data_IF_158470198847
#
_entry.id   IF_158470198847
#
_cell.length_a   1.000
_cell.length_b   1.000
_cell.length_c   1.000
_cell.angle_alpha   90.00
_cell.angle_beta   90.00
_cell.angle_gamma   90.00
#
_symmetry.space_group_name_H-M   'P 1'
#
loop_
_entity.id
_entity.type
_entity.pdbx_description
1 polymer ?
#
# COMPACT_ATOMS: atom_id res chain seq x y z
N UNK A 1 -71.09 -83.78 15.71
CA UNK A 1 -71.18 -84.05 14.20
C UNK A 1 -70.04 -83.39 13.54
N UNK A 2 -70.26 -81.96 13.81
CA UNK A 2 -69.45 -80.84 13.67
C UNK A 2 -67.62 -81.24 13.61
N UNK A 3 -66.92 -81.78 14.71
CA UNK A 3 -65.91 -81.87 14.95
C UNK A 3 -65.21 -82.72 14.04
N UNK A 4 -66.11 -83.87 13.34
CA UNK A 4 -65.49 -85.23 12.44
C UNK A 4 -65.41 -84.05 10.94
N UNK A 5 -66.39 -83.05 10.60
CA UNK A 5 -66.31 -82.58 9.66
C UNK A 5 -64.97 -81.36 9.16
N UNK A 6 -64.92 -80.64 10.94
CA UNK A 6 -63.37 -79.53 10.75
C UNK A 6 -61.95 -80.72 11.16
N UNK A 7 -62.09 -81.76 11.76
CA UNK A 7 -61.26 -82.30 11.93
C UNK A 7 -60.77 -83.04 9.92
N UNK A 8 -61.84 -83.04 9.48
CA UNK A 8 -61.89 -83.69 7.61
C UNK A 8 -61.16 -82.40 6.74
N UNK A 9 -61.86 -81.35 7.22
CA UNK A 9 -61.10 -80.21 6.40
C UNK A 9 -59.78 -79.78 6.74
N UNK A 10 -59.36 -79.78 8.60
CA UNK A 10 -57.74 -79.82 8.33
C UNK A 10 -57.29 -80.79 8.26
N UNK A 11 -57.30 -82.11 8.03
CA UNK A 11 -56.49 -82.94 7.28
C UNK A 11 -56.56 -82.89 5.66
N UNK A 12 -57.38 -82.58 5.04
CA UNK A 12 -57.48 -81.69 3.43
C UNK A 12 -57.02 -81.32 3.81
N UNK A 13 -56.92 -79.64 4.37
CA UNK A 13 -55.65 -78.39 4.02
C UNK A 13 -54.10 -79.14 3.99
N UNK A 14 -54.11 -79.79 4.93
CA UNK A 14 -52.70 -80.19 5.36
C UNK A 14 -52.23 -81.20 4.19
N UNK A 15 -53.19 -81.62 3.62
CA UNK A 15 -52.29 -82.30 2.31
C UNK A 15 -52.50 -81.50 1.59
N UNK A 16 -53.55 -80.97 0.83
CA UNK A 16 -53.63 -80.11 -0.35
C UNK A 16 -52.25 -79.09 -0.07
N UNK A 17 -51.95 -78.37 1.28
CA UNK A 17 -50.99 -77.80 1.15
C UNK A 17 -49.39 -78.40 0.49
N UNK A 18 -49.56 -79.46 0.43
CA UNK A 18 -48.55 -80.81 -0.27
C UNK A 18 -48.41 -80.88 -1.78
N UNK A 19 -47.81 -79.68 -2.77
CA UNK A 19 -47.87 -79.32 -3.72
C UNK A 19 -48.05 -81.19 -5.19
N UNK A 20 -47.26 -82.29 -4.05
CA UNK A 20 -47.42 -83.29 -4.66
C UNK A 20 -48.67 -84.02 -4.28
N UNK A 21 -49.36 -84.27 -3.34
CA UNK A 21 -50.29 -84.84 -3.51
C UNK A 21 -51.37 -84.03 -3.84
N UNK A 22 -51.47 -82.69 -4.19
CA UNK A 22 -52.54 -82.20 -5.02
C UNK A 22 -52.20 -82.39 -6.73
N UNK A 23 -51.36 -81.97 -7.09
CA UNK A 23 -50.91 -82.70 -9.03
C UNK A 23 -51.26 -83.84 -8.89
N UNK A 24 -50.92 -84.61 -8.04
CA UNK A 24 -50.92 -85.89 -8.25
C UNK A 24 -52.98 -86.74 -8.43
N UNK A 25 -53.22 -86.08 -7.10
CA UNK A 25 -55.26 -85.89 -7.16
C UNK A 25 -55.62 -85.46 -8.31
N UNK A 26 -54.89 -84.25 -9.11
CA UNK A 26 -55.50 -84.24 -10.06
C UNK A 26 -55.27 -84.83 -11.46
N UNK A 27 -53.73 -84.84 -11.42
CA UNK A 27 -53.41 -86.36 -12.75
C UNK A 27 -54.49 -87.41 -12.11
N UNK A 28 -54.59 -88.01 -11.47
CA UNK A 28 -55.12 -88.77 -11.00
C UNK A 28 -57.02 -88.76 -11.76
N UNK A 29 -57.38 -87.99 -11.75
CA UNK A 29 -58.77 -87.82 -11.70
C UNK A 29 -58.35 -87.65 -13.79
N UNK A 30 -57.65 -87.07 -13.65
CA UNK A 30 -57.21 -86.97 -15.56
C UNK A 30 -57.40 -87.89 -15.98
N UNK A 31 -56.29 -88.76 -15.62
CA UNK A 31 -56.31 -90.45 -16.16
C UNK A 31 -57.01 -91.57 -15.67
N UNK A 32 -57.81 -91.39 -14.79
CA UNK A 32 -58.87 -92.24 -14.02
C UNK A 32 -60.38 -91.81 -14.29
N UNK A 33 -60.21 -90.66 -15.17
CA UNK A 33 -61.57 -89.94 -15.90
C UNK A 33 -62.63 -90.85 -15.95
N UNK A 34 -62.68 -92.29 -16.50
CA UNK A 34 -63.25 -93.25 -16.52
C UNK A 34 -64.11 -93.82 -15.20
N UNK A 35 -63.26 -94.41 -13.95
CA UNK A 35 -63.08 -94.47 -13.28
C UNK A 35 -64.44 -93.69 -12.47
N UNK A 36 -64.26 -92.61 -11.81
CA UNK A 36 -64.98 -91.36 -12.04
C UNK A 36 -66.55 -91.59 -12.91
N UNK A 37 -66.49 -91.61 -13.50
CA UNK A 37 -67.56 -91.72 -14.97
C UNK A 37 -68.48 -92.98 -14.24
N UNK A 38 -67.99 -93.79 -14.23
CA UNK A 38 -68.62 -95.38 -13.79
C UNK A 38 -69.01 -95.65 -12.52
N UNK A 39 -68.48 -94.92 -11.43
CA UNK A 39 -68.75 -94.85 -9.74
C UNK A 39 -70.41 -93.92 -10.06
N UNK A 40 -70.16 -92.64 -10.28
CA UNK A 40 -71.24 -91.96 -10.67
C UNK A 40 -72.59 -92.06 -11.76
N UNK A 41 -72.24 -93.07 -12.72
CA UNK A 41 -73.60 -93.82 -12.88
C UNK A 41 -74.62 -94.26 -12.22
N UNK A 42 -75.90 -94.43 -12.67
CA UNK A 42 -76.81 -94.95 -11.93
C UNK A 42 -76.89 -96.24 -11.87
N UNK A 43 -75.89 -97.54 -12.43
CA UNK A 43 -75.96 -98.90 -12.55
C UNK A 43 -75.79 -99.18 -10.79
N UNK A 44 -76.37 -100.27 -10.89
CA UNK A 44 -76.30 -101.26 -9.68
C UNK A 44 -74.92 -101.36 -9.22
N UNK A 45 -74.46 -101.77 -8.05
CA UNK A 45 -73.43 -101.56 -7.24
C UNK A 45 -72.50 -102.74 -7.48
N UNK A 46 -73.40 -103.38 -8.04
CA UNK A 46 -72.96 -104.99 -8.44
C UNK A 46 -71.62 -105.09 -10.18
N UNK A 47 -73.22 -104.05 -11.03
CA UNK A 47 -72.57 -103.97 -12.36
C UNK A 47 -71.50 -103.01 -12.44
N UNK A 48 -71.62 -101.97 -11.65
CA UNK A 48 -70.20 -101.35 -11.44
C UNK A 48 -69.03 -101.70 -11.00
N UNK A 49 -68.87 -102.58 -10.22
CA UNK A 49 -67.79 -103.27 -9.87
C UNK A 49 -66.91 -103.76 -10.81
N UNK A 50 -67.94 -104.88 -11.21
CA UNK A 50 -67.51 -105.52 -12.74
C UNK A 50 -67.12 -105.07 -14.55
N UNK A 51 -67.97 -103.82 -14.34
CA UNK A 51 -67.24 -103.04 -14.48
C UNK A 51 -65.77 -102.40 -14.70
N UNK A 52 -65.87 -102.05 -13.45
CA UNK A 52 -64.58 -101.18 -12.93
C UNK A 52 -63.05 -102.31 -12.93
N UNK A 53 -63.46 -103.69 -12.71
CA UNK A 53 -62.44 -104.73 -12.62
C UNK A 53 -61.93 -104.98 -13.84
N UNK A 54 -63.15 -105.13 -14.72
CA UNK A 54 -62.46 -105.52 -16.60
C UNK A 54 -62.07 -104.70 -17.11
N UNK A 55 -62.09 -103.46 -16.29
CA UNK A 55 -61.64 -101.73 -16.89
C UNK A 55 -60.04 -102.04 -16.66
N UNK A 56 -59.43 -102.13 -15.10
CA UNK A 56 -58.21 -102.13 -14.71
C UNK A 56 -57.77 -103.71 -14.95
N UNK A 57 -58.14 -104.69 -15.30
CA UNK A 57 -57.64 -106.26 -15.35
C UNK A 57 -56.93 -106.15 -16.99
N UNK A 58 -57.81 -105.62 -17.82
CA UNK A 58 -56.99 -105.28 -19.16
C UNK A 58 -55.50 -104.63 -19.29
N UNK A 59 -54.56 -105.34 -20.15
CA UNK A 59 -53.70 -104.89 -20.22
C UNK A 59 -53.16 -103.34 -20.62
N UNK A 60 -52.77 -102.47 -20.59
CA UNK A 60 -52.49 -101.41 -21.14
C UNK A 60 -51.56 -101.67 -22.67
N UNK A 61 -51.41 -100.77 -23.47
CA UNK A 61 -50.96 -100.47 -24.61
C UNK A 61 -49.38 -101.15 -25.00
N UNK A 62 -48.98 -100.90 -23.40
CA UNK A 62 -47.36 -100.96 -23.09
C UNK A 62 -47.19 -102.85 -22.31
N UNK A 63 -48.27 -103.23 -22.17
CA UNK A 63 -48.01 -104.71 -21.48
C UNK A 63 -47.99 -104.94 -19.86
N UNK A 64 -48.33 -103.54 -19.63
CA UNK A 64 -48.17 -103.01 -17.86
C UNK A 64 -49.78 -102.97 -17.40
N UNK A 65 -50.36 -103.22 -16.20
CA UNK A 65 -51.92 -103.65 -15.71
C UNK A 65 -52.54 -102.34 -15.88
N UNK A 66 -53.81 -102.32 -16.45
CA UNK A 66 -54.23 -100.52 -16.17
C UNK A 66 -54.20 -99.90 -15.01
N UNK A 67 -54.20 -101.29 -13.85
CA UNK A 67 -54.61 -100.62 -12.90
C UNK A 67 -52.83 -99.75 -12.26
N UNK A 68 -51.46 -100.42 -12.34
CA UNK A 68 -50.45 -100.11 -12.03
C UNK A 68 -49.92 -98.48 -12.64
N UNK A 69 -50.62 -98.66 -14.68
CA UNK A 69 -50.28 -98.26 -15.45
C UNK A 69 -51.08 -96.51 -15.36
N UNK A 70 -51.96 -96.56 -15.50
CA UNK A 70 -53.29 -95.73 -15.07
C UNK A 70 -53.62 -94.98 -13.71
N UNK A 71 -53.86 -96.12 -12.79
CA UNK A 71 -54.23 -95.61 -11.42
C UNK A 71 -53.30 -95.31 -10.74
N UNK A 72 -51.89 -95.34 -10.62
CA UNK A 72 -50.40 -94.48 -10.13
C UNK A 72 -49.16 -94.27 -11.52
N UNK A 73 -48.41 -94.79 -11.78
CA UNK A 73 -47.54 -94.64 -12.86
C UNK A 73 -47.99 -93.34 -13.49
N UNK A 74 -48.71 -93.13 -14.32
CA UNK A 74 -48.93 -91.81 -15.76
C UNK A 74 -49.54 -90.97 -14.37
N UNK A 75 -50.47 -90.93 -13.32
CA UNK A 75 -50.69 -89.57 -12.42
C UNK A 75 -49.62 -89.02 -12.06
N UNK A 76 -48.66 -89.97 -11.47
CA UNK A 76 -47.44 -89.66 -10.72
C UNK A 76 -46.49 -89.15 -11.32
N UNK A 77 -46.03 -89.61 -12.41
CA UNK A 77 -44.89 -89.11 -13.40
C UNK A 77 -45.34 -87.81 -14.17
N UNK A 78 -46.69 -87.65 -14.45
CA UNK A 78 -47.52 -86.35 -14.46
C UNK A 78 -47.39 -85.20 -13.30
N UNK A 79 -47.34 -85.76 -12.26
CA UNK A 79 -47.50 -85.16 -10.79
C UNK A 79 -46.10 -84.37 -10.49
N UNK A 80 -45.06 -85.18 -10.71
CA UNK A 80 -43.91 -84.86 -10.78
C UNK A 80 -43.39 -83.68 -12.17
N UNK A 81 -43.69 -84.41 -12.95
CA UNK A 81 -43.66 -83.47 -14.44
C UNK A 81 -43.61 -82.30 -14.32
N UNK A 82 -45.17 -81.91 -13.89
CA UNK A 82 -45.69 -80.87 -13.56
C UNK A 82 -44.80 -79.64 -12.30
N UNK A 83 -44.59 -80.44 -11.09
CA UNK A 83 -43.52 -80.28 -9.93
C UNK A 83 -42.41 -79.83 -10.25
N UNK A 84 -41.68 -80.29 -11.24
CA UNK A 84 -40.11 -79.74 -11.69
C UNK A 84 -40.50 -79.24 -13.08
N UNK A 85 -40.95 -79.80 -13.80
CA UNK A 85 -41.08 -78.42 -15.00
C UNK A 85 -41.16 -77.68 -15.45
N UNK A 86 -42.95 -77.22 -14.35
CA UNK A 86 -43.09 -75.76 -14.57
C UNK A 86 -42.92 -75.03 -13.87
N UNK A 87 -41.78 -75.37 -12.68
CA UNK A 87 -41.27 -74.06 -12.33
C UNK A 87 -40.00 -73.25 -12.86
N UNK A 88 -39.21 -74.06 -13.80
CA UNK A 88 -38.48 -74.29 -14.68
C UNK A 88 -38.57 -73.44 -16.03
N UNK A 89 -39.86 -73.72 -16.34
CA UNK A 89 -40.21 -72.87 -17.63
C UNK A 89 -40.61 -71.90 -16.72
N UNK A 90 -41.43 -71.38 -15.76
CA UNK A 90 -41.90 -70.01 -14.97
C UNK A 90 -40.66 -69.43 -14.84
N UNK A 91 -39.57 -69.78 -14.29
CA UNK A 91 -38.57 -68.77 -13.89
C UNK A 91 -37.91 -68.52 -15.24
N UNK A 92 -37.60 -69.06 -16.26
CA UNK A 92 -37.14 -68.23 -17.19
C UNK A 92 -38.20 -67.22 -17.84
N UNK A 93 -39.87 -67.64 -17.90
CA UNK A 93 -40.55 -66.40 -18.84
C UNK A 93 -40.41 -65.25 -17.27
N UNK A 94 -40.85 -65.05 -16.35
CA UNK A 94 -40.54 -64.19 -15.01
C UNK A 94 -39.37 -63.57 -15.22
N UNK A 95 -37.88 -64.59 -15.63
CA UNK A 95 -36.71 -63.63 -15.57
C UNK A 95 -36.51 -63.19 -16.80
N UNK A 96 -36.89 -63.27 -18.60
CA UNK A 96 -37.23 -62.65 -19.47
C UNK A 96 -38.22 -61.52 -19.40
N UNK A 97 -39.45 -61.59 -18.64
CA UNK A 97 -40.43 -60.59 -18.86
C UNK A 97 -39.72 -59.24 -17.71
N UNK A 98 -39.02 -59.82 -16.64
CA UNK A 98 -38.41 -58.78 -15.58
C UNK A 98 -37.01 -57.90 -16.69
N UNK A 99 -36.23 -58.76 -16.94
CA UNK A 99 -35.39 -57.95 -18.60
C UNK A 99 -35.86 -57.01 -18.55
N UNK A 100 -36.78 -57.30 -19.97
CA UNK A 100 -37.30 -56.73 -20.63
C UNK A 100 -38.46 -55.51 -19.72
N UNK A 101 -38.95 -55.77 -18.68
CA UNK A 101 -39.52 -54.67 -17.97
C UNK A 101 -38.49 -53.48 -17.30
N UNK A 102 -36.90 -53.91 -17.13
CA UNK A 102 -36.23 -53.48 -17.00
C UNK A 102 -35.61 -52.76 -17.34
N UNK A 103 -35.44 -52.98 -18.86
CA UNK A 103 -35.08 -52.25 -20.11
C UNK A 103 -35.88 -50.91 -21.11
N UNK A 104 -37.21 -51.33 -20.23
CA UNK A 104 -38.26 -50.31 -21.14
C UNK A 104 -38.18 -49.03 -20.03
N UNK A 105 -37.83 -49.35 -18.32
CA UNK A 105 -38.16 -48.61 -17.64
C UNK A 105 -36.88 -48.11 -17.83
N UNK A 106 -35.47 -48.51 -18.41
CA UNK A 106 -34.55 -47.89 -18.74
C UNK A 106 -34.55 -47.06 -20.01
N UNK A 107 -35.14 -47.44 -21.07
CA UNK A 107 -35.23 -46.78 -22.10
C UNK A 107 -36.69 -45.59 -22.05
N UNK A 108 -37.21 -45.46 -21.04
CA UNK A 108 -38.30 -44.48 -20.91
C UNK A 108 -37.26 -43.36 -19.85
N UNK A 109 -36.44 -43.90 -19.06
CA UNK A 109 -35.98 -42.69 -17.77
C UNK A 109 -34.94 -41.82 -18.90
N UNK A 110 -34.42 -42.45 -19.61
CA UNK A 110 -33.46 -41.83 -20.22
C UNK A 110 -34.40 -41.01 -21.43
N UNK A 111 -35.43 -41.18 -21.91
CA UNK A 111 -36.67 -40.67 -22.60
C UNK A 111 -37.32 -39.16 -21.81
N UNK A 112 -37.31 -39.36 -20.96
CA UNK A 112 -37.86 -38.14 -19.50
C UNK A 112 -36.37 -38.19 -18.99
N UNK A 113 -35.10 -37.85 -19.34
CA UNK A 113 -34.40 -37.31 -18.71
C UNK A 113 -33.78 -37.73 -17.06
N UNK A 114 -34.67 -38.52 -16.89
CA UNK A 114 -34.20 -38.87 -15.55
C UNK A 114 -33.12 -40.25 -15.77
N UNK A 115 -31.93 -40.20 -14.68
CA UNK A 115 -31.15 -41.68 -14.21
C UNK A 115 -31.47 -42.43 -13.97
N UNK A 116 -31.88 -43.55 -13.90
CA UNK A 116 -32.29 -44.40 -13.14
C UNK A 116 -30.66 -44.85 -12.58
N UNK A 117 -30.04 -44.01 -11.15
CA UNK A 117 -28.98 -44.78 -11.00
C UNK A 117 -29.25 -45.84 -10.03
N UNK A 118 -28.43 -47.34 -10.31
CA UNK A 118 -28.48 -48.57 -9.86
C UNK A 118 -27.81 -47.97 -8.47
N UNK A 119 -28.06 -48.79 -7.42
CA UNK A 119 -27.35 -48.63 -5.71
C UNK A 119 -25.79 -48.57 -5.59
N UNK A 120 -25.58 -49.28 -6.67
CA UNK A 120 -23.36 -49.28 -6.90
C UNK A 120 -23.57 -48.15 -7.29
N UNK A 121 -23.74 -47.19 -8.09
CA UNK A 121 -24.00 -45.71 -8.72
C UNK A 121 -24.13 -44.57 -7.84
N UNK A 122 -25.04 -44.99 -7.04
CA UNK A 122 -25.44 -43.93 -6.01
C UNK A 122 -24.20 -44.29 -5.02
N UNK A 123 -24.25 -45.19 -4.84
CA UNK A 123 -22.88 -45.35 -3.90
C UNK A 123 -21.59 -44.78 -4.12
N UNK A 124 -21.13 -44.48 -5.42
CA UNK A 124 -20.37 -43.39 -6.10
C UNK A 124 -20.52 -42.09 -6.03
N UNK A 125 -21.51 -42.08 -6.25
CA UNK A 125 -21.83 -40.20 -6.57
C UNK A 125 -21.85 -39.67 -5.04
N UNK A 126 -22.40 -40.77 -4.05
CA UNK A 126 -22.19 -40.42 -2.56
C UNK A 126 -21.19 -39.87 -1.84
N UNK A 127 -19.81 -41.22 -2.56
CA UNK A 127 -18.65 -40.87 -2.10
C UNK A 127 -17.85 -39.73 -2.89
N UNK A 128 -18.32 -39.45 -3.67
CA UNK A 128 -17.43 -38.20 -4.59
C UNK A 128 -18.14 -36.72 -3.96
N UNK A 129 -19.31 -37.29 -4.18
CA UNK A 129 -20.45 -35.94 -3.29
C UNK A 129 -19.51 -35.39 -2.00
N UNK A 130 -19.49 -36.37 -0.40
CA UNK A 130 -18.67 -36.49 0.56
C UNK A 130 -17.10 -35.68 -0.02
N UNK A 131 -16.31 -36.26 -0.85
CA UNK A 131 -14.90 -35.79 -0.86
C UNK A 131 -14.95 -34.53 -1.68
N UNK A 132 -16.02 -34.23 -2.41
CA UNK A 132 -16.18 -32.79 -2.86
C UNK A 132 -16.70 -31.79 -1.60
N UNK A 133 -17.58 -31.98 -0.90
CA UNK A 133 -17.91 -31.16 0.38
C UNK A 133 -16.78 -30.95 1.45
N UNK A 134 -16.15 -31.86 1.45
CA UNK A 134 -14.56 -31.88 2.31
C UNK A 134 -14.08 -30.93 2.19
N UNK A 135 -13.45 -31.27 0.47
CA UNK A 135 -12.76 -30.07 -0.34
C UNK A 135 -13.21 -28.94 -0.14
N UNK A 136 -14.45 -28.78 -0.53
CA UNK A 136 -15.24 -27.56 -0.26
C UNK A 136 -14.93 -26.82 1.32
N UNK A 137 -15.18 -27.46 2.33
CA UNK A 137 -15.17 -26.65 3.83
C UNK A 137 -13.36 -26.42 4.06
N UNK A 138 -12.00 -27.60 3.19
CA UNK A 138 -11.18 -27.31 3.95
C UNK A 138 -10.68 -25.87 2.77
N UNK A 139 -11.07 -25.53 1.73
CA UNK A 139 -11.13 -24.22 1.16
C UNK A 139 -11.38 -22.54 1.78
N UNK A 140 -12.64 -23.22 2.29
CA UNK A 140 -13.36 -22.18 3.03
C UNK A 140 -12.76 -21.98 4.52
N UNK A 141 -12.62 -22.81 4.99
CA UNK A 141 -11.50 -23.04 6.41
C UNK A 141 -10.05 -21.88 5.90
N UNK A 142 -9.44 -22.18 4.45
CA UNK A 142 -8.35 -21.57 4.61
C UNK A 142 -8.50 -20.35 3.81
N UNK A 143 -9.89 -20.06 2.91
CA UNK A 143 -9.83 -18.68 2.45
C UNK A 143 -10.23 -17.43 3.81
N UNK A 144 -10.98 -18.06 4.86
CA UNK A 144 -11.15 -17.71 5.89
C UNK A 144 -9.84 -17.24 6.71
N UNK A 145 -9.09 -18.13 6.90
CA UNK A 145 -7.61 -17.94 7.81
C UNK A 145 -6.37 -17.05 6.59
N UNK A 146 -6.69 -17.31 5.46
CA UNK A 146 -6.26 -15.71 4.68
C UNK A 146 -6.80 -14.69 5.03
N UNK A 147 -8.02 -14.22 4.48
CA UNK A 147 -8.94 -13.00 4.77
C UNK A 147 -8.45 -12.51 6.19
N UNK A 148 -8.43 -13.37 7.03
CA UNK A 148 -7.74 -12.81 9.06
C UNK A 148 -6.86 -11.97 8.45
N UNK A 149 -5.60 -12.77 8.19
CA UNK A 149 -4.04 -12.56 7.84
C UNK A 149 -4.15 -11.73 7.18
N UNK A 150 -5.18 -11.12 5.89
CA UNK A 150 -5.17 -9.79 5.29
C UNK A 150 -5.74 -8.76 5.67
N UNK A 151 -6.44 -9.05 6.77
CA UNK A 151 -7.44 -8.07 7.67
C UNK A 151 -6.23 -7.72 8.72
N UNK A 152 -5.68 -8.07 9.05
CA UNK A 152 -4.24 -7.94 10.13
C UNK A 152 -2.95 -6.88 9.30
N UNK A 153 -2.92 -7.31 8.68
CA UNK A 153 -1.98 -6.56 7.55
C UNK A 153 -2.79 -5.32 6.85
N UNK A 154 -3.82 -4.97 6.97
CA UNK A 154 -4.34 -4.01 6.61
C UNK A 154 -4.58 -3.11 7.78
N UNK A 155 -4.85 -3.56 8.94
CA UNK A 155 -4.99 -2.85 10.22
C UNK A 155 -3.35 -2.28 10.41
N UNK A 156 -2.41 -3.29 10.82
CA UNK A 156 -1.10 -2.87 10.73
C UNK A 156 -0.74 -1.68 9.44
N UNK A 157 -0.98 -1.62 8.77
CA UNK A 157 -0.54 -0.85 7.56
C UNK A 157 -1.39 0.28 7.74
N UNK A 158 -2.41 0.59 7.94
CA UNK A 158 -3.49 1.69 8.82
C UNK A 158 -2.78 2.29 9.62
N UNK A 159 -2.70 1.31 10.74
CA UNK A 159 -2.18 2.12 12.06
C UNK A 159 -0.73 2.86 11.96
N UNK A 160 0.12 2.48 10.94
CA UNK A 160 1.47 2.90 9.86
C UNK A 160 0.78 4.07 9.58
N UNK A 161 -0.06 4.59 8.75
CA UNK A 161 -0.15 5.51 7.66
C UNK A 161 -0.69 6.52 8.98
N UNK A 162 -1.47 6.57 9.98
CA UNK A 162 -1.95 6.97 10.64
C UNK A 162 -0.85 7.74 11.76
N UNK A 163 0.10 6.91 11.95
CA UNK A 163 1.42 8.00 12.33
C UNK A 163 2.23 8.34 11.79
N UNK A 164 2.32 8.55 10.25
CA UNK A 164 3.08 9.21 9.59
C UNK A 164 2.10 10.09 9.02
N UNK A 165 0.64 10.20 8.76
CA UNK A 165 0.12 11.17 8.41
C UNK A 165 0.18 12.24 9.77
N UNK A 166 0.24 11.67 11.36
CA UNK A 166 0.54 12.62 12.61
C UNK A 166 1.79 13.62 12.38
N UNK A 167 2.98 12.16 12.28
CA UNK A 167 4.40 13.14 11.99
C UNK A 167 4.48 14.30 10.63
N UNK A 168 3.57 14.02 9.54
CA UNK A 168 3.74 15.02 8.42
C UNK A 168 2.88 16.17 9.07
N UNK A 169 1.96 15.96 9.61
CA UNK A 169 1.18 17.53 10.79
C UNK A 169 2.35 18.21 11.35
N UNK A 170 2.63 17.40 12.25
CA UNK A 170 3.73 17.56 13.05
C UNK A 170 5.08 18.86 12.37
N UNK A 171 5.84 18.52 11.15
CA UNK A 171 6.24 18.90 10.31
C UNK A 171 5.96 20.20 9.34
N UNK A 172 4.32 20.08 8.97
CA UNK A 172 4.01 21.33 8.44
C UNK A 172 3.44 22.39 9.39
N UNK A 173 3.58 22.32 11.03
CA UNK A 173 3.42 22.98 11.73
C UNK A 173 4.30 24.12 11.80
N UNK A 174 5.67 22.84 11.94
CA UNK A 174 7.20 23.08 12.45
C UNK A 174 7.40 24.21 10.44
N UNK A 175 7.41 24.04 9.82
CA UNK A 175 7.37 24.25 8.37
C UNK A 175 7.34 25.55 8.21
N UNK A 176 5.99 26.06 8.67
CA UNK A 176 4.60 27.13 8.85
C UNK A 176 5.40 27.95 10.34
N UNK A 177 6.04 27.75 11.24
CA UNK A 177 6.72 28.10 11.94
C UNK A 177 7.97 28.84 11.63
N UNK A 178 9.01 28.18 10.81
CA UNK A 178 9.88 28.68 10.39
C UNK A 178 9.94 29.40 9.18
N UNK A 179 9.20 29.22 8.42
CA UNK A 179 8.43 30.50 7.89
C UNK A 179 8.08 31.78 8.31
N UNK A 180 7.76 31.86 9.12
CA UNK A 180 6.85 33.09 10.25
C UNK A 180 8.43 33.38 10.69
N UNK A 181 9.55 32.96 11.10
CA UNK A 181 10.84 33.34 11.50
C UNK A 181 11.54 34.05 10.34
N UNK A 182 11.11 33.57 9.26
CA UNK A 182 11.80 33.68 8.37
C UNK A 182 11.58 35.08 7.33
N UNK A 183 10.32 34.93 7.54
CA UNK A 183 9.29 36.54 6.98
C UNK A 183 10.19 37.65 7.92
N UNK A 184 10.10 37.30 9.68
CA UNK A 184 10.54 38.17 10.51
C UNK A 184 11.74 38.51 10.07
N UNK A 185 13.06 37.87 9.59
CA UNK A 185 14.50 38.11 9.54
C UNK A 185 14.22 38.60 8.54
N UNK A 186 13.81 38.68 7.52
CA UNK A 186 13.77 39.50 6.17
C UNK A 186 13.30 40.54 6.06
N UNK A 187 12.12 41.02 6.91
CA UNK A 187 12.16 42.32 7.16
C UNK A 187 12.59 42.72 8.08
N UNK A 188 13.82 42.67 9.15
CA UNK A 188 14.59 43.13 9.98
C UNK A 188 15.72 43.46 9.31
N UNK A 189 15.98 42.19 8.32
CA UNK A 189 17.62 43.04 7.15
C UNK A 189 17.14 43.79 6.28
N UNK A 190 15.88 43.72 5.92
CA UNK A 190 15.27 44.90 5.00
C UNK A 190 15.52 46.30 5.73
N UNK A 191 15.12 46.36 6.84
CA UNK A 191 15.41 47.54 7.83
C UNK A 191 16.84 47.86 7.85
N UNK A 192 17.30 46.99 8.49
CA UNK A 192 19.03 47.59 8.38
C UNK A 192 19.71 47.56 7.20
N UNK A 193 19.17 47.14 5.66
CA UNK A 193 20.00 47.65 4.22
C UNK A 193 19.45 49.13 4.48
N UNK A 194 18.30 49.84 4.66
CA UNK A 194 17.38 50.94 4.60
C UNK A 194 18.93 51.48 5.69
N UNK A 195 18.97 51.61 6.62
CA UNK A 195 19.30 51.97 7.91
C UNK A 195 21.10 52.16 7.48
N UNK A 196 21.48 51.25 6.28
CA UNK A 196 22.98 50.99 5.67
C UNK A 196 23.02 52.09 5.02
N UNK A 197 21.75 52.17 3.95
CA UNK A 197 21.71 53.25 3.02
C UNK A 197 21.75 54.69 3.50
N UNK A 198 21.10 55.20 4.56
CA UNK A 198 21.15 55.95 5.06
C UNK A 198 21.79 56.64 5.64
N UNK A 199 22.94 55.49 6.45
CA UNK A 199 24.03 55.94 6.73
C UNK A 199 25.26 56.31 5.78
N UNK A 200 25.38 55.76 4.25
CA UNK A 200 25.79 55.53 3.52
C UNK A 200 25.63 57.47 3.24
N UNK A 201 24.35 57.91 2.91
CA UNK A 201 24.19 58.98 3.01
C UNK A 201 24.58 59.99 3.45
N UNK A 202 24.69 60.00 4.81
CA UNK A 202 25.16 60.68 6.00
C UNK A 202 26.71 60.48 5.45
N UNK A 203 27.15 59.72 5.45
CA UNK A 203 28.94 59.63 5.25
C UNK A 203 29.35 60.02 4.04
N UNK A 204 28.71 60.56 3.10
CA UNK A 204 28.65 61.28 1.83
C UNK A 204 28.56 62.98 2.34
N UNK A 205 27.66 62.87 2.87
CA UNK A 205 27.40 64.27 3.25
C UNK A 205 28.37 65.18 3.77
N UNK A 206 28.91 64.25 5.24
CA UNK A 206 29.86 64.47 6.07
C UNK A 206 31.54 64.44 5.23
N UNK A 207 31.68 63.65 4.29
CA UNK A 207 32.67 63.79 3.45
C UNK A 207 32.95 65.74 2.48
N UNK A 208 31.42 64.96 1.96
CA UNK A 208 31.39 66.77 1.55
C UNK A 208 31.37 68.15 1.99
N UNK A 209 31.07 67.86 3.61
CA UNK A 209 31.42 69.29 4.70
C UNK A 209 32.82 69.23 4.64
N UNK A 210 33.57 68.11 4.79
CA UNK A 210 34.80 67.82 5.85
C UNK A 210 35.73 68.14 4.48
N UNK A 211 35.18 68.24 3.28
CA UNK A 211 36.23 68.88 1.86
C UNK A 211 36.14 69.75 1.55
N UNK A 212 34.81 70.73 1.67
CA UNK A 212 34.60 72.26 2.05
C UNK A 212 35.46 72.74 2.90
N UNK A 213 35.49 72.12 4.23
CA UNK A 213 36.38 72.88 4.87
C UNK A 213 37.73 72.93 5.01
N UNK A 214 37.91 71.74 4.32
CA UNK A 214 39.64 71.87 4.08
C UNK A 214 39.82 72.40 2.85
N UNK A 215 38.95 72.77 1.80
CA UNK A 215 38.72 74.04 1.31
C UNK A 215 39.26 75.86 1.48
N UNK A 216 38.37 75.79 2.51
CA UNK A 216 38.42 76.89 3.11
C UNK A 216 39.41 76.95 3.85
N UNK A 217 40.10 76.31 4.59
CA UNK A 217 40.93 75.99 5.56
C UNK A 217 42.57 76.49 5.34
N UNK A 218 42.22 75.76 3.64
CA UNK A 218 43.44 76.10 2.57
C UNK A 218 43.15 77.82 2.06
N UNK A 219 42.04 77.79 1.85
CA UNK A 219 41.85 79.66 1.34
C UNK A 219 42.60 80.16 2.53
N UNK A 220 42.09 80.03 3.85
CA UNK A 220 42.18 80.98 4.84
C UNK A 220 43.98 80.88 5.38
N UNK A 221 44.78 79.45 4.77
CA UNK A 221 46.08 79.33 5.13
C UNK A 221 46.96 80.16 3.74
N UNK A 222 46.20 80.33 2.60
CA UNK A 222 46.79 81.10 1.80
C UNK A 222 46.51 82.82 2.07
N UNK A 223 45.40 83.24 2.54
CA UNK A 223 45.34 84.68 2.89
C UNK A 223 46.11 85.14 3.84
N UNK A 224 46.52 84.43 5.04
CA UNK A 224 47.10 84.29 6.48
C UNK A 224 48.77 84.24 5.54
N UNK A 225 49.23 83.45 5.20
CA UNK A 225 50.78 83.79 3.93
C UNK A 225 50.48 85.03 3.19
N UNK A 226 49.42 85.23 3.12
CA UNK A 226 49.39 86.63 2.01
C UNK A 226 49.45 88.03 3.09
N UNK A 227 49.09 87.92 4.13
CA UNK A 227 48.97 89.17 5.34
C UNK A 227 50.39 88.88 5.77
N UNK A 228 51.12 87.50 6.25
CA UNK A 228 52.46 87.57 6.49
C UNK A 228 53.53 88.00 5.56
N UNK A 229 53.33 88.04 4.52
CA UNK A 229 54.00 88.62 3.62
C UNK A 229 53.90 90.15 3.38
N UNK A 230 52.73 90.35 3.39
CA UNK A 230 52.57 91.90 3.38
C UNK A 230 52.63 92.36 4.53
N UNK A 231 52.49 91.92 5.97
CA UNK A 231 53.12 92.02 7.18
C UNK A 231 54.85 92.80 7.00
N UNK A 232 55.33 91.56 7.15
CA UNK A 232 57.61 91.79 6.41
C UNK A 232 57.27 92.58 5.29
N UNK A 233 56.94 93.00 4.54
CA UNK A 233 56.97 94.19 3.31
C UNK A 233 56.34 95.30 3.99
N UNK A 234 55.65 95.14 5.25
CA UNK A 234 55.78 97.10 5.60
C UNK A 234 56.62 96.91 6.75
N UNK A 235 56.78 96.44 7.57
CA UNK A 235 57.84 96.44 8.19
C UNK A 235 59.53 96.65 7.28
N UNK A 236 59.72 96.00 5.95
CA UNK A 236 60.88 96.25 5.42
C UNK A 236 60.87 97.26 4.89
N UNK A 237 59.82 97.91 4.63
CA UNK A 237 59.60 98.98 4.15
C UNK A 237 59.53 100.18 5.02
N UNK A 238 58.83 100.34 6.37
CA UNK A 238 59.01 101.15 7.13
C UNK A 238 60.36 101.48 7.61
N UNK A 239 61.09 100.33 8.07
CA UNK A 239 62.64 100.57 8.17
C UNK A 239 63.68 101.13 6.99
N UNK A 240 62.95 101.11 5.87
CA UNK A 240 63.29 101.30 4.56
C UNK A 240 63.48 103.60 5.01
N UNK A 241 61.91 103.81 5.19
CA UNK A 241 61.66 104.77 5.06
C UNK A 241 62.32 106.31 6.52
N UNK A 242 62.58 104.93 7.61
CA UNK A 242 63.45 105.84 8.61
C UNK A 242 64.76 105.54 8.25
N UNK A 243 65.48 104.61 7.98
CA UNK A 243 66.59 104.54 7.03
C UNK A 243 66.92 106.25 5.74
N UNK A 244 65.95 106.13 5.42
CA UNK A 244 65.85 107.72 4.41
C UNK A 244 65.61 108.78 5.11
N UNK A 245 64.65 109.09 6.22
CA UNK A 245 64.18 110.00 7.24
C UNK A 245 65.59 109.87 7.88
N UNK A 246 66.68 109.21 8.37
CA UNK A 246 67.49 109.54 9.00
C UNK A 246 68.73 110.17 7.87
N UNK A 247 69.41 109.39 6.84
CA UNK A 247 69.62 110.06 6.05
C UNK A 247 69.33 111.45 5.60
N UNK A 248 68.31 112.04 5.22
CA UNK A 248 67.75 113.16 4.78
C UNK A 248 68.05 114.16 6.50
N UNK A 249 68.04 113.69 7.48
CA UNK A 249 68.17 114.46 8.96
C UNK A 249 70.25 114.69 8.59
N UNK A 250 70.59 113.57 8.50
CA UNK A 250 72.02 113.79 8.39
C UNK A 250 72.27 115.24 7.17
N UNK A 251 71.46 114.85 6.12
CA UNK A 251 71.84 115.78 5.04
C UNK A 251 71.64 117.29 5.82
N UNK A 252 70.46 117.67 6.29
CA UNK A 252 70.20 118.92 6.98
C UNK A 252 71.25 118.92 7.85
N UNK A 253 71.73 118.32 8.88
CA UNK A 253 72.67 118.63 9.57
C UNK A 253 73.80 119.18 9.28
N UNK A 254 74.20 118.69 8.18
CA UNK A 254 75.99 119.15 7.43
C UNK A 254 75.48 120.81 7.04
N UNK A 255 73.87 120.72 6.37
CA UNK A 255 73.67 122.09 5.78
C UNK A 255 73.71 122.97 6.95
N UNK A 256 73.30 122.85 8.18
CA UNK A 256 73.33 124.12 9.44
C UNK A 256 74.99 123.76 9.87
N UNK A 257 75.70 123.06 9.58
CA UNK A 257 76.93 122.29 9.82
C UNK A 257 77.90 123.55 9.14
N UNK A 258 77.96 123.43 8.04
CA UNK A 258 78.31 124.67 6.66
C UNK A 258 77.87 125.96 7.19
N UNK A 259 76.79 126.55 7.44
CA UNK A 259 76.15 127.48 7.76
C UNK A 259 76.95 128.37 9.03
N UNK A 260 76.84 127.11 9.70
CA UNK A 260 77.71 127.52 11.40
C UNK A 260 79.01 128.05 10.86
N UNK A 261 79.93 127.44 9.88
CA UNK A 261 81.15 127.53 9.67
C UNK A 261 81.26 128.43 8.65
N UNK A 262 80.43 129.36 8.16
CA UNK A 262 80.38 130.70 7.17
C UNK A 262 80.39 132.20 8.36
N UNK A 263 78.93 131.70 9.17
CA UNK A 263 78.98 132.30 10.03
C UNK A 263 80.62 133.18 11.21
N UNK A 264 81.08 131.81 11.61
CA UNK A 264 82.34 132.40 11.94
C UNK A 264 83.65 132.68 11.44
N UNK A 265 83.37 132.92 10.12
CA UNK A 265 84.43 133.49 9.33
C UNK A 265 84.48 134.66 9.05
N UNK A 266 83.30 135.52 9.61
CA UNK A 266 83.44 137.26 9.48
C UNK A 266 83.53 137.66 10.97
N UNK A 267 84.25 137.21 12.28
CA UNK A 267 84.44 137.70 12.58
C UNK A 267 85.96 137.17 13.67
N UNK A 268 87.08 138.04 13.73
CA UNK A 268 88.26 138.14 14.59
C UNK A 268 88.90 137.18 14.07
N UNK A 269 90.09 137.88 13.58
CA UNK A 269 91.68 137.24 13.39
C UNK A 269 92.62 136.87 14.26
N UNK A 270 93.64 136.98 13.76
CA UNK A 270 95.11 137.07 14.87
C UNK A 270 95.27 135.62 15.97
N UNK A 271 95.93 134.83 15.24
CA UNK A 271 97.03 134.04 15.99
C UNK A 271 97.28 133.48 16.75
N UNK A 272 98.43 132.35 16.75
CA UNK A 272 99.04 131.45 18.11
C UNK A 272 97.99 130.88 18.80
N UNK A 273 98.49 129.83 18.99
CA UNK A 273 100.15 128.82 18.89
C UNK A 273 99.50 127.62 19.70
N UNK A 274 99.98 126.19 18.80
CA UNK A 274 101.68 125.56 19.15
C UNK A 274 100.63 124.37 20.32
N UNK A 275 101.23 123.23 19.93
CA UNK A 275 101.53 122.11 20.65
C UNK A 275 101.08 121.33 21.91
N UNK A 276 100.29 120.25 22.33
CA UNK A 276 101.16 118.80 21.80
C UNK A 276 100.00 117.68 22.34
N UNK A 277 100.15 115.97 22.32
CA UNK A 277 100.98 115.84 21.16
C UNK A 277 99.91 114.01 20.59
N UNK A 278 100.88 113.09 20.17
CA UNK A 278 100.86 111.95 20.61
C UNK A 278 99.90 110.82 21.42
N UNK A 279 99.65 109.97 21.15
CA UNK A 279 99.82 108.75 20.29
C UNK A 279 99.39 107.44 19.72
N UNK A 280 99.07 106.27 18.87
CA UNK A 280 99.50 104.79 18.85
C UNK A 280 97.94 104.37 18.77
N UNK A 281 98.19 103.30 17.59
CA UNK A 281 98.11 102.13 17.83
C UNK A 281 96.66 101.12 17.73
N UNK A 282 95.53 100.59 17.59
CA UNK A 282 96.29 99.49 16.59
C UNK A 282 95.84 98.46 16.97
N UNK A 283 95.38 97.53 15.67
CA UNK A 283 94.72 95.58 15.49
C UNK A 283 93.89 96.08 16.09
N UNK A 284 92.67 94.76 15.77
CA UNK A 284 92.62 93.89 15.30
C UNK A 284 91.49 92.64 15.24
N UNK A 285 90.92 91.88 14.19
CA UNK A 285 90.34 90.78 13.77
C UNK A 285 89.05 90.04 14.89
N UNK A 286 88.07 89.07 13.67
CA UNK A 286 87.50 88.17 14.57
C UNK A 286 86.30 88.59 15.06
N UNK A 287 85.08 87.71 15.17
CA UNK A 287 84.46 86.76 14.79
C UNK A 287 84.26 85.73 15.50
N UNK A 288 82.25 85.69 15.99
CA UNK A 288 81.84 84.56 15.93
C UNK A 288 80.25 84.56 15.99
N UNK A 289 79.25 84.06 14.86
CA UNK A 289 78.85 82.34 15.00
C UNK A 289 78.59 82.20 16.15
N UNK A 290 77.21 81.87 15.88
CA UNK A 290 76.35 80.79 16.41
C UNK A 290 76.09 81.18 18.09
N UNK A 291 74.80 80.78 18.18
CA UNK A 291 73.59 79.73 18.04
C UNK A 291 72.37 79.19 18.59
N UNK A 292 71.15 79.03 17.79
CA UNK A 292 70.09 78.06 18.60
C UNK A 292 68.70 77.89 17.52
N UNK A 293 68.75 76.75 17.29
CA UNK A 293 68.17 75.70 17.35
C UNK A 293 66.43 76.15 18.36
N UNK A 294 65.84 75.57 17.35
CA UNK A 294 64.90 74.23 17.44
C UNK A 294 64.67 73.42 18.58
#
# INVERSE_FOLDING_TARGET
MSDYFDSFKLFLYERVSNPLVTAFAFSWLIFNYAFFLMAFSGDDAAIKLTMISSYYESPDWIGISNLWGRGVFYPLASALSYIFVLPWITKKVVKYHYEHSTDIKNIKSRAEGEILVTNKKASEFKAQYEVAEAKIDELMSKNKSDQKAHQEQLNLANGTIQKQLKSISEKDYEIENLKKKLIKLELDLSKSSKDIDDLQTLIKNHEFEKNLIDEELKSVKGELEKARLSSNGAYLSNNLTLQQGALHAASIAQQYQSHINSLNKLKSGDAYTKFENEESFGKSTRSTEDDKKK
#
